data_IF_103749911607
#
_entry.id   IF_103749911607
#
_cell.length_a   1.000
_cell.length_b   1.000
_cell.length_c   1.000
_cell.angle_alpha   90.00
_cell.angle_beta   90.00
_cell.angle_gamma   90.00
#
_symmetry.space_group_name_H-M   'P 1'
#
loop_
_entity.id
_entity.type
_entity.pdbx_description
1 polymer ?
#
# COMPACT_ATOMS: atom_id res chain seq x y z
N UNK A 1 -28.37 -18.25 0.81
CA UNK A 1 -28.94 -16.94 1.05
C UNK A 1 -28.68 -16.51 2.07
N UNK A 2 -28.12 -17.03 3.28
CA UNK A 2 -28.14 -16.47 4.67
C UNK A 2 -26.19 -15.75 4.72
N UNK A 3 -25.60 -16.08 3.86
CA UNK A 3 -24.70 -16.26 4.08
C UNK A 3 -23.56 -14.99 3.73
N UNK A 4 -24.47 -14.03 2.57
CA UNK A 4 -24.04 -12.75 2.49
C UNK A 4 -23.49 -11.98 3.49
N UNK A 5 -23.84 -12.12 4.65
CA UNK A 5 -24.14 -10.85 5.78
C UNK A 5 -23.09 -11.07 6.45
N UNK A 6 -22.63 -12.36 6.21
CA UNK A 6 -21.46 -13.01 7.16
C UNK A 6 -19.78 -13.11 6.25
N UNK A 7 -19.68 -12.32 4.75
CA UNK A 7 -19.01 -12.02 3.85
C UNK A 7 -18.36 -10.89 3.76
N UNK A 8 -19.36 -9.56 4.77
CA UNK A 8 -19.39 -8.17 4.40
C UNK A 8 -18.21 -7.81 5.92
N UNK A 9 -17.14 -6.98 5.91
CA UNK A 9 -15.74 -7.12 6.63
C UNK A 9 -16.21 -6.60 8.15
N UNK A 10 -16.42 -7.69 8.72
CA UNK A 10 -16.54 -6.90 10.28
C UNK A 10 -16.29 -5.66 10.87
N UNK A 11 -16.85 -4.95 10.83
CA UNK A 11 -17.00 -3.39 11.20
C UNK A 11 -15.70 -3.74 12.42
N UNK A 12 -14.34 -3.87 12.16
CA UNK A 12 -13.71 -3.68 13.35
C UNK A 12 -13.89 -2.27 14.10
N UNK A 13 -14.73 -2.19 15.28
CA UNK A 13 -15.24 -1.20 15.87
C UNK A 13 -14.12 -0.73 16.84
N UNK A 14 -13.40 -0.02 16.52
CA UNK A 14 -11.64 0.86 17.37
C UNK A 14 -12.71 1.79 18.64
N UNK A 15 -12.13 1.98 19.24
CA UNK A 15 -12.09 3.37 20.21
C UNK A 15 -12.12 4.66 19.46
N UNK A 16 -12.76 5.71 19.99
CA UNK A 16 -11.91 6.86 19.16
C UNK A 16 -10.84 7.08 19.46
N UNK A 17 -10.03 7.12 20.63
CA UNK A 17 -8.76 7.32 20.87
C UNK A 17 -7.77 6.49 20.24
N UNK A 18 -8.13 5.36 19.30
CA UNK A 18 -7.35 4.00 19.07
C UNK A 18 -7.88 4.60 17.58
N UNK A 19 -8.68 5.28 17.04
CA UNK A 19 -8.70 5.69 16.17
C UNK A 19 -8.25 6.85 15.48
N UNK A 20 -8.06 7.55 16.22
CA UNK A 20 -7.06 9.84 16.35
C UNK A 20 -5.61 9.01 16.61
N UNK A 21 -5.22 7.58 17.10
CA UNK A 21 -4.09 6.94 17.24
C UNK A 21 -3.42 6.76 16.19
N UNK A 22 -4.22 5.95 15.18
CA UNK A 22 -3.57 5.07 14.18
C UNK A 22 -4.07 6.98 13.00
N UNK A 23 -4.49 7.76 13.03
CA UNK A 23 -4.74 8.67 11.80
C UNK A 23 -3.49 9.57 12.05
N UNK A 24 -2.75 10.08 13.35
CA UNK A 24 -1.67 10.56 14.37
C UNK A 24 -0.81 10.21 13.59
N UNK A 25 -0.79 8.66 14.10
CA UNK A 25 0.32 7.95 13.31
C UNK A 25 0.89 7.63 11.65
N UNK A 26 -0.54 7.21 10.95
CA UNK A 26 -0.44 7.66 9.85
C UNK A 26 0.14 9.06 9.07
N UNK A 27 -0.51 9.86 9.17
CA UNK A 27 -0.37 11.41 9.61
C UNK A 27 1.56 11.64 9.30
N UNK A 28 2.31 11.41 10.50
CA UNK A 28 3.56 11.42 10.59
C UNK A 28 3.75 12.65 11.58
N UNK A 29 2.26 12.76 12.42
CA UNK A 29 2.65 13.84 13.17
C UNK A 29 3.92 13.88 14.18
N UNK A 30 4.60 12.88 14.50
CA UNK A 30 5.41 12.86 15.56
C UNK A 30 6.15 11.50 15.88
N UNK A 31 6.52 11.19 17.24
CA UNK A 31 7.27 10.18 17.63
C UNK A 31 5.84 9.41 18.19
N UNK A 32 5.56 7.73 17.80
CA UNK A 32 4.44 6.62 18.61
C UNK A 32 4.19 7.43 20.15
N UNK A 33 5.14 7.71 21.10
CA UNK A 33 4.39 8.94 22.01
C UNK A 33 3.39 10.44 21.82
N UNK A 34 4.03 10.58 21.09
CA UNK A 34 3.21 12.00 20.64
C UNK A 34 1.84 11.67 20.01
N UNK A 35 1.99 10.55 19.03
CA UNK A 35 0.49 10.08 18.53
C UNK A 35 -0.41 9.95 19.62
N UNK A 36 0.13 9.44 20.60
CA UNK A 36 -0.58 8.36 21.54
C UNK A 36 -1.23 9.88 22.51
N UNK A 37 -0.21 10.96 23.21
CA UNK A 37 -1.04 11.80 23.94
C UNK A 37 -1.92 12.46 23.00
N UNK A 38 -1.49 12.86 21.64
CA UNK A 38 -2.83 13.37 21.23
C UNK A 38 -3.90 13.09 20.42
N UNK A 39 -4.00 11.43 20.68
CA UNK A 39 -4.97 10.71 20.63
C UNK A 39 -5.83 10.72 21.75
N UNK A 40 -5.30 11.44 23.21
CA UNK A 40 -5.68 11.83 24.37
C UNK A 40 -5.84 10.65 25.45
N UNK A 41 -4.60 9.73 24.87
CA UNK A 41 -3.81 9.55 25.90
C UNK A 41 -3.23 10.44 27.10
N UNK A 42 -2.92 9.61 28.59
CA UNK A 42 -2.13 10.30 29.72
C UNK A 42 -0.66 10.34 29.21
N UNK A 43 0.17 11.18 29.13
CA UNK A 43 1.52 11.87 29.09
C UNK A 43 2.35 10.71 29.82
N UNK A 44 1.91 9.98 30.93
CA UNK A 44 2.42 9.26 31.51
C UNK A 44 2.40 8.00 31.17
N UNK A 45 1.46 7.76 30.55
CA UNK A 45 1.33 6.09 29.99
C UNK A 45 1.37 6.43 28.43
N UNK A 46 1.50 7.05 27.75
CA UNK A 46 1.89 7.24 26.25
C UNK A 46 2.54 5.84 25.93
N UNK A 47 3.79 6.36 26.22
CA UNK A 47 4.85 5.47 25.26
C UNK A 47 4.50 3.79 25.72
N UNK A 48 3.74 3.46 26.81
CA UNK A 48 2.97 2.50 27.14
C UNK A 48 1.64 2.10 26.24
N UNK A 49 1.14 3.45 26.48
CA UNK A 49 0.16 2.43 25.69
C UNK A 49 0.03 2.67 23.71
N UNK A 50 0.62 3.09 22.92
CA UNK A 50 1.38 3.32 21.77
C UNK A 50 2.25 1.88 22.12
N UNK A 51 3.28 1.61 22.71
CA UNK A 51 3.61 -0.12 22.45
C UNK A 51 2.67 -1.06 22.12
N UNK A 52 1.62 -0.90 23.25
CA UNK A 52 0.49 -1.30 23.15
C UNK A 52 -0.94 -1.84 22.55
N UNK A 53 -0.82 -0.21 21.79
CA UNK A 53 -1.69 -0.39 20.50
C UNK A 53 -1.55 -1.26 19.38
N UNK A 54 0.24 -0.68 19.35
CA UNK A 54 0.97 -1.38 18.23
C UNK A 54 0.65 -2.78 18.15
N UNK A 55 0.62 -3.38 18.82
CA UNK A 55 0.60 -5.41 19.44
C UNK A 55 -0.59 -5.27 19.55
N UNK A 56 -1.97 -4.83 19.21
CA UNK A 56 -3.23 -5.31 19.22
C UNK A 56 -3.52 -5.28 17.43
N UNK A 57 -3.62 -6.75 17.38
CA UNK A 57 -4.43 -7.24 16.52
C UNK A 57 -5.24 -6.46 15.40
N UNK A 58 -6.38 -5.86 16.45
CA UNK A 58 -7.35 -4.85 15.70
C UNK A 58 -6.79 -3.77 14.94
N UNK A 59 -6.00 -2.86 15.70
CA UNK A 59 -5.40 -2.17 15.51
C UNK A 59 -4.07 -1.76 14.32
N UNK A 60 -3.30 -3.13 14.31
CA UNK A 60 -2.60 -3.31 13.69
C UNK A 60 -3.66 -3.96 11.99
N UNK A 61 -4.71 -4.37 12.10
CA UNK A 61 -5.40 -4.81 10.88
C UNK A 61 -5.98 -3.09 10.08
N UNK A 62 -6.21 -2.43 10.87
CA UNK A 62 -6.77 -1.08 10.23
C UNK A 62 -5.73 -0.30 9.46
N UNK A 63 -4.30 -0.52 10.67
CA UNK A 63 -3.25 0.16 9.70
C UNK A 63 -2.61 -0.36 8.66
N UNK A 64 -2.66 -1.27 8.46
CA UNK A 64 -2.73 -2.45 6.92
C UNK A 64 -3.34 -2.12 6.46
N UNK A 65 -4.89 -1.61 6.51
CA UNK A 65 -5.79 -1.47 5.49
C UNK A 65 -5.70 -0.40 4.95
N UNK A 66 -5.62 0.89 5.87
CA UNK A 66 -5.10 2.66 5.24
C UNK A 66 -3.83 2.71 4.65
N UNK A 67 -3.44 1.50 4.86
CA UNK A 67 -1.38 1.78 4.41
C UNK A 67 -1.59 0.85 2.90
N UNK A 68 -2.36 0.29 2.74
CA UNK A 68 -2.93 -0.45 1.57
C UNK A 68 -3.47 0.44 0.56
N UNK A 69 -4.30 1.16 0.86
CA UNK A 69 -5.19 2.08 0.33
C UNK A 69 -4.56 3.84 -0.40
N UNK A 70 -3.69 3.81 0.75
CA UNK A 70 -2.53 4.93 0.80
C UNK A 70 -1.72 4.47 -0.19
N UNK A 71 -0.96 3.53 -0.17
CA UNK A 71 0.09 3.05 -1.36
C UNK A 71 -0.67 3.14 -2.87
N UNK A 72 -2.02 2.61 -2.52
CA UNK A 72 -2.90 1.93 -3.89
C UNK A 72 -3.24 3.39 -4.79
N UNK A 73 -3.40 4.07 -3.89
CA UNK A 73 -3.44 5.87 -4.37
C UNK A 73 -2.40 6.38 -5.54
N UNK A 74 -1.49 6.23 -4.37
CA UNK A 74 0.34 6.99 -4.93
C UNK A 74 1.17 5.71 -5.78
N UNK A 75 0.31 4.44 -5.87
CA UNK A 75 0.73 3.42 -6.67
C UNK A 75 0.32 4.53 -8.53
N UNK A 76 -0.97 4.83 -8.44
CA UNK A 76 -1.35 4.93 -9.36
C UNK A 76 -0.68 6.31 -10.41
N UNK A 77 -0.79 7.48 -9.39
CA UNK A 77 0.08 8.62 -9.73
C UNK A 77 1.71 8.29 -9.89
N UNK A 78 2.30 7.36 -9.26
CA UNK A 78 3.65 6.96 -9.65
C UNK A 78 4.02 6.15 -11.06
N UNK A 79 2.66 5.17 -11.03
CA UNK A 79 2.75 4.57 -12.45
C UNK A 79 2.55 5.77 -14.18
N UNK A 80 1.29 6.71 -13.71
CA UNK A 80 1.46 7.64 -14.56
C UNK A 80 2.68 8.75 -14.70
N UNK A 81 3.65 8.56 -13.82
CA UNK A 81 4.82 9.56 -13.72
C UNK A 81 5.99 8.63 -14.74
N UNK A 82 6.07 7.01 -14.34
CA UNK A 82 7.07 6.25 -15.67
C UNK A 82 6.29 6.14 -16.58
N UNK A 83 5.42 6.62 -16.71
CA UNK A 83 4.57 6.16 -17.89
C UNK A 83 5.02 7.57 -18.91
N UNK A 84 4.69 8.53 -18.42
CA UNK A 84 4.94 9.69 -19.01
C UNK A 84 6.65 10.65 -19.41
N UNK A 85 7.70 9.58 -18.38
CA UNK A 85 8.79 9.89 -18.67
C UNK A 85 9.78 8.62 -19.36
N UNK A 86 8.49 7.63 -19.59
CA UNK A 86 9.20 6.52 -21.05
C UNK A 86 8.94 7.73 -22.11
N UNK A 87 7.74 7.87 -22.35
CA UNK A 87 7.43 8.75 -23.23
C UNK A 87 8.31 10.01 -24.40
N UNK A 88 8.05 10.76 -23.24
CA UNK A 88 8.41 12.40 -22.75
C UNK A 88 9.77 13.23 -22.38
N UNK A 89 10.67 11.93 -21.61
CA UNK A 89 11.73 12.25 -20.91
C UNK A 89 12.74 12.93 -21.84
N UNK A 90 13.76 14.07 -22.02
CA UNK A 90 14.76 14.77 -22.57
C UNK A 90 15.73 13.33 -23.02
N UNK A 91 16.32 12.65 -21.77
CA UNK A 91 17.30 12.04 -21.63
C UNK A 91 17.03 10.78 -22.17
N UNK A 92 17.59 9.91 -23.14
CA UNK A 92 17.10 8.69 -23.74
C UNK A 92 17.43 7.45 -22.42
N UNK A 93 18.32 7.95 -21.86
CA UNK A 93 18.46 6.90 -20.85
C UNK A 93 17.22 6.86 -19.75
N UNK A 94 16.77 8.14 -19.36
CA UNK A 94 15.95 7.96 -18.92
C UNK A 94 14.42 7.38 -19.14
N UNK A 95 14.45 7.64 -20.51
CA UNK A 95 13.41 6.65 -21.51
C UNK A 95 13.36 4.98 -21.20
N UNK A 96 14.72 4.92 -21.62
CA UNK A 96 14.70 3.08 -21.14
C UNK A 96 14.71 2.88 -19.85
N UNK A 97 15.11 3.63 -19.12
CA UNK A 97 15.03 2.98 -17.54
C UNK A 97 13.65 3.04 -17.09
N UNK A 98 12.79 4.39 -17.43
CA UNK A 98 10.81 4.13 -17.42
C UNK A 98 10.54 3.10 -17.94
N UNK A 99 10.97 2.52 -19.12
CA UNK A 99 10.59 1.46 -20.08
C UNK A 99 11.01 -0.06 -19.74
N UNK A 100 12.06 0.21 -19.38
CA UNK A 100 12.32 -1.19 -18.19
C UNK A 100 11.65 -1.53 -16.93
N UNK A 101 11.08 -0.19 -16.38
CA UNK A 101 10.58 -0.43 -15.09
C UNK A 101 9.10 -1.32 -15.41
N UNK A 102 8.53 -0.12 -16.45
CA UNK A 102 7.53 -0.37 -17.01
C UNK A 102 7.16 -2.54 -17.43
N UNK A 103 8.15 -2.71 -18.07
CA UNK A 103 8.07 -4.02 -18.36
C UNK A 103 8.16 -4.87 -17.31
N UNK A 104 9.22 -4.66 -16.31
CA UNK A 104 9.44 -5.60 -15.05
C UNK A 104 8.19 -5.45 -14.22
N UNK A 105 7.20 -4.74 -13.76
CA UNK A 105 6.29 -4.61 -13.18
C UNK A 105 5.28 -5.58 -13.91
N UNK A 106 5.19 -5.34 -15.35
CA UNK A 106 4.14 -6.45 -15.85
C UNK A 106 4.59 -7.72 -16.22
N UNK A 107 5.90 -7.94 -16.10
CA UNK A 107 6.39 -9.18 -15.98
C UNK A 107 7.06 -9.64 -16.80
N UNK A 108 7.31 -8.90 -17.72
CA UNK A 108 7.65 -9.29 -19.36
C UNK A 108 9.36 -8.61 -19.45
N UNK A 109 9.82 -9.06 -18.05
CA UNK A 109 10.93 -8.80 -18.32
C UNK A 109 11.68 -10.17 -18.54
N UNK A 110 13.09 -9.90 -19.03
CA UNK A 110 13.98 -11.11 -19.37
C UNK A 110 14.92 -11.53 -18.58
N UNK A 111 14.34 -11.58 -17.15
CA UNK A 111 14.73 -12.34 -16.15
C UNK A 111 14.86 -13.87 -16.30
N UNK A 112 15.40 -14.30 -16.57
CA UNK A 112 16.01 -15.74 -16.25
C UNK A 112 15.00 -16.45 -15.82
N UNK A 113 14.32 -16.15 -14.92
CA UNK A 113 13.75 -16.60 -13.42
C UNK A 113 12.43 -16.94 -13.98
N UNK A 114 11.47 -16.37 -14.91
CA UNK A 114 10.13 -16.23 -14.85
C UNK A 114 9.55 -16.97 -15.98
N UNK A 115 10.06 -17.29 -16.65
CA UNK A 115 9.69 -18.30 -18.28
C UNK A 115 7.81 -18.47 -17.89
N UNK A 116 7.33 -18.75 -17.03
CA UNK A 116 5.77 -18.80 -17.06
C UNK A 116 5.13 -17.61 -17.74
N UNK A 117 5.47 -16.42 -17.12
CA UNK A 117 4.87 -15.45 -17.59
C UNK A 117 5.31 -14.84 -18.92
N UNK A 118 6.05 -14.96 -19.32
CA UNK A 118 6.37 -14.51 -20.60
C UNK A 118 5.20 -14.95 -22.17
N UNK A 119 5.88 -16.85 -20.97
CA UNK A 119 4.84 -17.86 -22.12
C UNK A 119 3.39 -17.25 -22.04
N UNK A 120 2.74 -16.90 -21.05
CA UNK A 120 1.09 -16.64 -20.99
C UNK A 120 1.06 -15.25 -21.54
N UNK A 121 1.73 -13.92 -21.65
CA UNK A 121 1.74 -13.33 -22.39
C UNK A 121 1.85 -12.87 -23.91
N UNK A 122 2.88 -14.73 -23.71
CA UNK A 122 2.72 -14.43 -25.80
C UNK A 122 1.33 -15.62 -26.05
N UNK A 123 0.87 -16.22 -25.35
CA UNK A 123 -0.37 -16.90 -25.54
C UNK A 123 -1.92 -16.01 -26.00
N UNK A 124 -1.48 -15.37 -24.93
CA UNK A 124 -2.65 -14.37 -25.02
C UNK A 124 -2.53 -13.49 -26.62
N UNK A 125 -1.11 -12.93 -27.35
CA UNK A 125 -1.13 -12.30 -27.98
C UNK A 125 -1.51 -13.04 -29.28
N UNK A 126 -0.92 -14.75 -29.20
CA UNK A 126 -1.68 -15.52 -30.39
C UNK A 126 -3.14 -15.41 -30.31
N UNK A 127 -3.74 -15.82 -29.01
CA UNK A 127 -5.27 -15.62 -29.42
C UNK A 127 -5.71 -14.55 -29.76
N UNK A 128 -5.31 -13.18 -30.26
CA UNK A 128 -5.96 -12.46 -30.47
C UNK A 128 -5.84 -11.96 -31.92
N UNK A 129 -5.02 -13.09 -32.33
CA UNK A 129 -4.75 -12.93 -33.97
C UNK A 129 -5.77 -14.00 -34.47
#
# INVERSE_FOLDING_TARGET
VANLVQMLPTKTTLTTKQSRFIDNLLAGIGTQEQCAVEAGYSRKSAKVEASRLLKNSKVMHVIQEKLKMSLGVRSIKALQTISMLSENANSEYVKLEASKDILDRTGISNDSGNSTTLNNAIQVNIDLS
#
